data_IF_487219449398
#
_entry.id   IF_487219449398
#
_cell.length_a   1.000
_cell.length_b   1.000
_cell.length_c   1.000
_cell.angle_alpha   90.00
_cell.angle_beta   90.00
_cell.angle_gamma   90.00
#
_symmetry.space_group_name_H-M   'P 1'
#
loop_
_entity.id
_entity.type
_entity.pdbx_description
1 polymer ?
#
# COMPACT_ATOMS: atom_id res chain seq x y z
N UNK A 1 7.91 -1.64 -19.64
CA UNK A 1 6.47 -1.69 -18.26
C UNK A 1 5.98 -3.22 -18.05
N UNK A 2 6.71 -4.54 -17.51
CA UNK A 2 6.12 -5.84 -17.39
C UNK A 2 4.70 -5.64 -16.66
N UNK A 3 4.73 -4.98 -16.09
CA UNK A 3 3.01 -5.26 -15.67
C UNK A 3 2.27 -4.61 -16.82
N UNK A 4 2.10 -4.14 -17.27
CA UNK A 4 1.09 -3.71 -18.58
C UNK A 4 1.29 -5.15 -19.72
N UNK A 5 2.25 -5.63 -19.86
CA UNK A 5 3.16 -6.94 -20.58
C UNK A 5 2.18 -7.68 -20.17
N UNK A 6 2.65 -8.08 -18.74
CA UNK A 6 1.59 -9.30 -17.88
C UNK A 6 0.57 -9.28 -18.30
N UNK A 7 0.06 -8.17 -17.96
CA UNK A 7 -1.61 -7.89 -18.21
C UNK A 7 -2.18 -7.59 -19.62
N UNK A 8 -1.87 -7.71 -20.54
CA UNK A 8 -2.24 -7.39 -22.35
C UNK A 8 -2.33 -6.21 -22.16
N UNK A 9 -2.16 -5.09 -21.58
CA UNK A 9 -2.14 -3.65 -21.79
C UNK A 9 -1.20 -2.85 -22.55
N UNK A 10 -1.93 -2.45 -23.46
CA UNK A 10 -0.75 -1.67 -24.42
C UNK A 10 0.51 -0.71 -23.29
N UNK A 11 1.89 -0.47 -23.62
CA UNK A 11 2.71 -0.23 -22.95
C UNK A 11 2.56 1.26 -22.98
N UNK A 12 2.74 1.93 -21.65
CA UNK A 12 2.82 3.40 -21.27
C UNK A 12 3.56 4.08 -21.01
N UNK A 13 4.61 4.86 -20.73
CA UNK A 13 5.58 5.40 -19.78
C UNK A 13 4.86 6.34 -18.96
N UNK A 14 5.39 5.68 -17.41
CA UNK A 14 5.55 6.45 -16.15
C UNK A 14 6.30 7.66 -16.47
N UNK A 15 6.04 9.04 -16.54
CA UNK A 15 7.03 10.33 -16.29
C UNK A 15 6.76 11.28 -15.04
N UNK A 16 7.81 11.31 -14.52
CA UNK A 16 7.31 11.77 -13.05
C UNK A 16 6.91 13.48 -13.58
N UNK A 17 6.13 13.98 -12.29
CA UNK A 17 5.89 15.54 -12.80
C UNK A 17 6.80 16.42 -12.82
N UNK A 18 6.83 17.23 -13.60
CA UNK A 18 7.43 18.22 -13.29
C UNK A 18 7.03 19.74 -13.17
N UNK A 19 7.20 20.34 -12.31
CA UNK A 19 6.95 22.03 -12.04
C UNK A 19 8.33 22.79 -13.19
N UNK A 20 7.98 23.81 -13.08
CA UNK A 20 9.18 25.00 -13.84
C UNK A 20 8.60 26.31 -12.99
N UNK A 21 9.40 27.10 -12.17
CA UNK A 21 9.05 28.68 -12.19
C UNK A 21 10.25 29.29 -12.03
N UNK A 22 10.26 30.73 -13.07
CA UNK A 22 11.31 30.89 -13.55
C UNK A 22 12.60 30.19 -13.81
N UNK A 23 13.75 29.98 -13.05
CA UNK A 23 14.90 29.58 -13.22
C UNK A 23 15.15 27.60 -12.87
N UNK A 24 13.90 27.70 -11.91
CA UNK A 24 13.73 26.53 -11.30
C UNK A 24 13.08 25.40 -12.07
N UNK A 25 13.38 24.28 -11.62
CA UNK A 25 12.61 23.21 -11.78
C UNK A 25 12.43 22.16 -11.19
N UNK A 26 11.54 21.32 -10.32
CA UNK A 26 11.23 20.60 -9.15
C UNK A 26 10.33 19.11 -10.04
N UNK A 27 11.46 17.96 -10.25
CA UNK A 27 10.77 16.87 -10.57
C UNK A 27 10.57 16.16 -9.44
N UNK A 28 9.17 15.75 -9.69
CA UNK A 28 8.59 15.50 -8.38
C UNK A 28 9.07 13.39 -8.11
N UNK A 29 8.70 12.72 -7.12
CA UNK A 29 8.52 11.26 -7.26
C UNK A 29 8.02 10.99 -8.26
N UNK A 30 8.41 9.50 -9.37
CA UNK A 30 7.92 9.08 -9.88
C UNK A 30 7.01 7.91 -9.08
N UNK A 31 6.55 7.89 -7.91
CA UNK A 31 5.41 7.27 -6.97
C UNK A 31 4.11 7.79 -7.65
N UNK A 32 4.31 9.33 -7.59
CA UNK A 32 2.91 10.40 -7.36
C UNK A 32 2.22 9.97 -8.59
N UNK A 33 3.29 9.90 -9.85
CA UNK A 33 2.48 9.29 -11.10
C UNK A 33 1.81 7.97 -11.18
N UNK A 34 2.31 7.09 -10.58
CA UNK A 34 1.90 5.64 -10.18
C UNK A 34 0.44 5.80 -9.29
N UNK A 35 0.76 6.80 -8.32
CA UNK A 35 -0.27 7.01 -7.15
C UNK A 35 -1.89 7.32 -8.18
N UNK A 36 -1.63 7.98 -8.88
CA UNK A 36 -2.47 8.97 -9.83
C UNK A 36 -2.90 7.86 -10.55
N UNK A 37 -2.24 7.10 -10.75
CA UNK A 37 -2.86 6.00 -12.13
C UNK A 37 -3.49 4.80 -11.62
N UNK A 38 -3.36 4.64 -10.01
CA UNK A 38 -4.12 3.60 -9.24
C UNK A 38 -5.09 4.17 -9.17
N UNK A 39 -5.26 5.73 -8.61
CA UNK A 39 -6.74 6.40 -8.44
C UNK A 39 -7.33 6.46 -9.70
N UNK A 40 -6.90 6.44 -11.11
CA UNK A 40 -7.20 6.12 -11.89
C UNK A 40 -7.99 4.79 -12.52
N UNK A 41 -7.68 4.31 -11.70
CA UNK A 41 -7.95 2.26 -12.08
C UNK A 41 -6.86 1.88 -12.46
N UNK A 42 -5.65 2.03 -13.36
CA UNK A 42 -4.89 1.64 -14.11
C UNK A 42 -4.59 0.49 -13.04
N UNK A 43 -4.37 -0.55 -13.88
CA UNK A 43 -4.39 -2.03 -13.31
C UNK A 43 -2.85 -2.37 -13.16
N UNK A 44 -2.04 -1.64 -13.79
CA UNK A 44 -0.40 -2.04 -13.77
C UNK A 44 -0.18 -0.92 -12.55
N UNK A 45 -0.43 0.20 -12.44
CA UNK A 45 -0.03 0.77 -11.20
C UNK A 45 -1.03 0.32 -10.20
N UNK A 46 -1.74 -0.03 -9.96
CA UNK A 46 -1.86 -1.36 -8.72
C UNK A 46 -1.00 -1.98 -8.25
N UNK A 47 -0.66 -3.07 -9.38
CA UNK A 47 0.12 -3.52 -9.08
C UNK A 47 1.96 -3.12 -8.55
N UNK A 48 2.30 -2.08 -9.03
CA UNK A 48 3.23 -0.94 -8.87
C UNK A 48 3.38 -0.72 -7.26
N UNK A 49 2.03 -0.37 -6.95
CA UNK A 49 1.46 0.53 -5.70
C UNK A 49 1.61 -0.93 -4.70
N UNK A 50 1.09 -2.07 -4.94
CA UNK A 50 0.85 -3.37 -4.27
C UNK A 50 2.78 -3.25 -3.84
N UNK A 51 3.01 -3.61 -4.86
CA UNK A 51 4.61 -3.75 -4.71
C UNK A 51 5.41 -3.34 -3.94
N UNK A 52 5.05 -1.73 -3.95
CA UNK A 52 5.75 -0.67 -3.26
C UNK A 52 4.69 -0.67 -1.61
N UNK A 53 3.70 -1.56 -1.20
CA UNK A 53 3.57 -1.37 0.34
C UNK A 53 4.21 -2.55 0.55
N UNK A 54 4.75 -3.55 -0.27
CA UNK A 54 5.55 -5.07 0.46
C UNK A 54 7.02 -4.72 1.01
N UNK A 55 7.47 -3.30 -0.14
CA UNK A 55 8.90 -3.59 0.16
C UNK A 55 9.26 -2.61 1.36
N UNK A 56 10.27 -3.96 2.11
CA UNK A 56 11.00 -3.52 3.52
C UNK A 56 11.87 -1.76 3.31
N UNK A 57 12.86 -2.01 1.64
CA UNK A 57 13.81 -0.87 2.20
C UNK A 57 13.25 0.64 2.78
N UNK A 58 14.06 1.24 3.16
CA UNK A 58 14.11 2.63 3.36
C UNK A 58 13.95 4.13 1.97
N UNK A 59 13.03 4.46 1.93
CA UNK A 59 12.87 5.26 0.44
C UNK A 59 12.83 6.56 0.57
N UNK A 60 13.36 7.50 -0.21
CA UNK A 60 13.38 9.21 0.44
C UNK A 60 11.59 9.42 0.19
N UNK A 61 11.14 10.01 1.26
CA UNK A 61 9.70 10.51 1.52
C UNK A 61 8.49 8.92 1.46
N UNK A 62 9.23 7.95 2.17
CA UNK A 62 8.69 6.60 1.45
C UNK A 62 7.81 6.93 2.86
N UNK A 63 7.71 7.29 3.73
CA UNK A 63 6.06 7.30 4.78
C UNK A 63 5.13 7.72 4.11
N UNK A 64 5.20 9.17 3.20
CA UNK A 64 4.31 10.13 2.82
C UNK A 64 4.27 9.24 1.68
N UNK A 65 4.77 8.63 0.38
CA UNK A 65 4.57 8.25 -0.44
C UNK A 65 3.97 6.74 -0.30
N UNK A 66 4.15 5.71 0.68
CA UNK A 66 3.53 4.62 0.93
C UNK A 66 2.02 5.08 1.59
N UNK A 67 1.54 6.11 2.24
CA UNK A 67 0.96 6.19 3.12
C UNK A 67 -0.32 6.38 2.22
N UNK A 68 -0.03 7.18 0.85
CA UNK A 68 -0.58 7.64 -0.15
C UNK A 68 -0.98 6.44 -1.05
N UNK A 69 0.25 5.55 -1.36
CA UNK A 69 -0.42 5.03 -2.34
C UNK A 69 -1.56 3.84 -1.58
N UNK A 70 -1.09 3.24 -0.15
CA UNK A 70 -2.39 2.73 1.03
C UNK A 70 -3.54 3.00 0.61
N UNK A 71 -3.65 5.23 0.99
CA UNK A 71 -4.92 4.85 0.77
C UNK A 71 -5.38 5.00 -0.67
N UNK A 72 -4.77 5.45 -1.82
CA UNK A 72 -5.33 5.37 -3.17
C UNK A 72 -5.61 3.50 -3.21
N UNK A 73 -5.14 2.97 -3.22
CA UNK A 73 -5.63 1.06 -3.34
C UNK A 73 -6.68 1.23 -2.59
N UNK A 74 -6.48 1.70 -1.29
CA UNK A 74 -8.23 1.36 -0.48
C UNK A 74 -9.29 2.18 -1.38
N UNK A 75 -9.37 2.77 -1.87
CA UNK A 75 -10.50 3.34 -2.76
C UNK A 75 -10.09 2.78 -4.45
N UNK A 76 -9.11 2.06 -4.56
CA UNK A 76 -9.44 1.29 -5.86
C UNK A 76 -10.03 0.08 -5.85
N UNK A 77 -10.39 -0.46 -7.16
CA UNK A 77 -10.68 -1.77 -7.32
C UNK A 77 -9.85 -3.07 -7.57
N UNK A 78 -9.57 -3.75 -6.38
CA UNK A 78 -8.73 -4.31 -6.39
C UNK A 78 -9.30 -6.14 -6.53
N UNK A 79 -8.69 -6.81 -7.29
CA UNK A 79 -9.08 -8.28 -7.50
C UNK A 79 -8.54 -8.97 -6.22
N UNK A 80 -9.16 -10.80 -6.40
CA UNK A 80 -9.44 -11.50 -5.60
C UNK A 80 -7.27 -11.22 -4.80
N UNK A 81 -6.50 -11.57 -6.06
CA UNK A 81 -5.31 -12.19 -5.80
C UNK A 81 -4.58 -10.49 -5.23
N UNK A 82 -4.93 -9.07 -5.33
CA UNK A 82 -4.00 -8.11 -4.74
C UNK A 82 -4.85 -8.59 -2.92
N UNK A 83 -6.13 -8.39 -2.97
CA UNK A 83 -6.57 -8.15 -1.62
C UNK A 83 -5.74 -9.25 -0.53
N UNK A 84 -5.48 -10.61 -1.26
CA UNK A 84 -4.45 -11.38 -0.45
C UNK A 84 -3.32 -10.97 -0.05
N UNK A 85 -2.42 -10.14 -1.11
CA UNK A 85 -1.27 -10.06 -1.00
C UNK A 85 -0.94 -9.00 -0.06
N UNK A 86 -1.80 -7.84 -0.14
CA UNK A 86 -2.33 -6.66 0.72
C UNK A 86 -2.56 -7.33 2.45
N UNK A 87 -3.52 -8.55 2.66
CA UNK A 87 -3.65 -9.36 4.00
C UNK A 87 -2.06 -9.56 4.29
N UNK A 88 -1.73 -10.67 3.63
CA UNK A 88 -0.18 -11.26 4.23
C UNK A 88 0.47 -10.37 4.50
N UNK A 89 0.81 -9.54 3.44
CA UNK A 89 1.53 -8.33 3.76
C UNK A 89 1.34 -7.65 4.85
N UNK A 90 0.32 -7.72 5.37
CA UNK A 90 -0.43 -6.24 6.70
C UNK A 90 -0.13 -7.09 7.99
N UNK A 91 -0.36 -8.06 7.96
CA UNK A 91 -0.41 -9.31 9.21
C UNK A 91 0.72 -9.76 9.21
N UNK A 92 2.06 -9.81 8.27
CA UNK A 92 3.32 -10.31 8.52
C UNK A 92 3.84 -9.08 9.28
N UNK A 93 3.53 -7.72 8.86
CA UNK A 93 4.20 -6.90 9.53
C UNK A 93 3.68 -6.84 10.99
N UNK A 94 2.58 -6.96 11.41
CA UNK A 94 1.89 -7.22 12.66
C UNK A 94 2.53 -8.16 13.14
N UNK A 95 2.54 -9.43 12.91
CA UNK A 95 3.14 -10.74 13.40
C UNK A 95 4.76 -10.57 13.90
N UNK A 96 5.46 -10.03 12.90
CA UNK A 96 6.66 -9.32 13.29
C UNK A 96 7.07 -8.08 14.19
N UNK A 97 5.47 -7.41 14.31
CA UNK A 97 5.73 -6.28 15.70
C UNK A 97 6.60 -5.22 15.01
N UNK A 98 6.72 -5.27 13.53
CA UNK A 98 7.07 -4.01 12.42
C UNK A 98 6.05 -3.33 12.26
N UNK A 99 5.86 -2.45 13.28
CA UNK A 99 4.76 -0.89 12.84
C UNK A 99 5.35 0.59 12.40
N UNK A 100 5.23 0.50 11.20
CA UNK A 100 5.82 1.76 10.34
C UNK A 100 4.35 2.90 10.51
N UNK A 101 5.04 3.95 10.65
CA UNK A 101 4.00 5.24 10.93
C UNK A 101 2.56 5.09 9.57
N UNK A 102 3.52 4.62 8.54
CA UNK A 102 1.80 4.60 7.68
C UNK A 102 1.35 3.40 7.72
N UNK A 103 1.45 2.62 9.05
CA UNK A 103 0.81 1.20 9.24
C UNK A 103 -0.46 1.73 9.88
N UNK A 104 -1.20 2.96 10.50
CA UNK A 104 -2.45 2.94 9.90
C UNK A 104 -3.28 3.67 9.15
N UNK A 105 -2.39 3.84 7.87
CA UNK A 105 -3.20 3.81 6.47
C UNK A 105 -3.40 1.83 5.92
N UNK A 106 -2.63 1.20 6.25
CA UNK A 106 -2.45 -0.01 5.84
C UNK A 106 -3.56 -0.70 6.61
N UNK A 107 -3.87 -0.57 7.79
CA UNK A 107 -4.83 -1.46 8.90
C UNK A 107 -5.97 -0.46 8.15
N UNK A 108 -6.37 0.42 7.93
CA UNK A 108 -7.48 1.13 7.50
C UNK A 108 -7.82 0.00 5.74
N UNK A 109 -7.03 0.28 4.95
CA UNK A 109 -6.75 -0.77 3.75
C UNK A 109 -7.34 -1.90 3.84
N UNK A 110 -7.02 -3.06 5.01
CA UNK A 110 -6.88 -3.88 5.55
C UNK A 110 -8.13 -3.97 6.21
N UNK A 111 -8.85 -2.92 6.75
CA UNK A 111 -10.31 -2.93 7.32
C UNK A 111 -11.47 -3.37 5.93
N UNK A 112 -10.96 -2.49 4.80
CA UNK A 112 -11.82 -2.06 3.78
C UNK A 112 -11.38 -3.22 2.84
N UNK A 113 -10.76 -4.03 2.53
CA UNK A 113 -10.68 -5.22 1.75
C UNK A 113 -11.06 -6.83 2.65
N UNK A 114 -11.20 -6.29 3.75
CA UNK A 114 -11.75 -7.84 4.62
C UNK A 114 -10.27 -8.32 5.57
N UNK A 115 -10.86 -9.21 6.43
CA UNK A 115 -9.60 -10.11 7.10
C UNK A 115 -9.37 -11.50 6.37
N UNK A 116 -10.32 -11.72 5.98
CA UNK A 116 -10.70 -13.45 5.76
C UNK A 116 -10.02 -14.77 6.64
N UNK A 117 -9.31 -15.27 5.56
CA UNK A 117 -8.56 -16.29 6.96
C UNK A 117 -7.55 -15.71 7.89
N UNK A 118 -7.19 -14.52 7.55
CA UNK A 118 -6.28 -13.70 8.39
C UNK A 118 -6.51 -13.54 9.86
N UNK A 119 -8.22 -13.62 9.92
CA UNK A 119 -8.85 -12.98 11.23
C UNK A 119 -8.44 -13.61 12.55
N UNK A 120 -8.53 -15.46 12.39
CA UNK A 120 -7.92 -15.95 13.61
C UNK A 120 -6.65 -15.63 13.99
N UNK A 121 -5.58 -15.74 13.31
CA UNK A 121 -4.19 -15.26 13.48
C UNK A 121 -3.91 -13.83 13.75
N UNK A 122 -4.80 -12.66 13.14
CA UNK A 122 -5.34 -10.99 14.10
C UNK A 122 -5.64 -11.47 15.63
N UNK A 123 -6.47 -12.44 15.94
CA UNK A 123 -7.38 -12.77 16.87
C UNK A 123 -5.74 -13.16 17.88
N UNK A 124 -4.82 -13.98 18.10
CA UNK A 124 -3.77 -14.07 18.87
C UNK A 124 -2.88 -13.24 19.09
N UNK A 125 -2.99 -12.02 18.46
CA UNK A 125 -2.28 -10.80 18.52
C UNK A 125 -2.79 -9.72 19.36
N UNK A 126 -3.86 -9.99 19.95
CA UNK A 126 -5.02 -9.18 20.27
C UNK A 126 -4.00 -8.67 22.10
N UNK A 127 -3.13 -10.05 22.90
CA UNK A 127 -2.84 -10.15 23.78
C UNK A 127 -1.32 -10.03 24.26
N UNK A 128 -0.92 -9.55 22.57
CA UNK A 128 0.48 -9.08 22.57
C UNK A 128 1.11 -7.94 23.24
N UNK A 129 2.38 -8.26 24.40
CA UNK A 129 3.06 -7.52 24.88
C UNK A 129 3.53 -6.31 24.17
N UNK A 130 3.38 -6.19 22.55
CA UNK A 130 4.19 -5.22 21.85
C UNK A 130 2.63 -4.57 22.20
N UNK A 131 2.62 -3.10 22.99
CA UNK A 131 1.61 -2.29 22.67
C UNK A 131 1.02 -1.95 21.48
N UNK A 132 1.52 -1.74 20.77
CA UNK A 132 1.27 -1.17 19.29
C UNK A 132 0.42 -2.24 18.86
N UNK A 133 1.15 -3.68 18.62
CA UNK A 133 0.48 -4.89 17.73
C UNK A 133 -0.67 -5.14 18.41
N UNK A 134 -0.85 -4.86 19.65
CA UNK A 134 -2.35 -5.08 20.36
C UNK A 134 -3.38 -4.34 19.97
N UNK A 135 -2.84 -2.85 20.04
CA UNK A 135 -3.79 -1.38 19.62
C UNK A 135 -3.92 -2.05 18.25
N UNK A 136 -3.52 -2.34 17.12
CA UNK A 136 -3.75 -2.48 15.84
C UNK A 136 -4.75 -4.21 15.63
N UNK A 137 -3.95 -4.60 16.27
CA UNK A 137 -5.06 -6.28 16.61
C UNK A 137 -6.55 -5.83 16.53
N UNK A 138 -6.56 -5.26 17.70
CA UNK A 138 -8.05 -4.79 18.51
C UNK A 138 -8.56 -3.99 17.47
N UNK A 139 -7.87 -2.63 16.41
CA UNK A 139 -8.71 -1.63 15.61
C UNK A 139 -8.95 -2.59 14.39
N UNK A 140 -8.48 -3.45 14.19
CA UNK A 140 -8.87 -4.36 12.77
C UNK A 140 -9.73 -5.28 13.01
N UNK A 141 -10.16 -6.18 14.60
CA UNK A 141 -11.22 -6.73 14.77
C UNK A 141 -12.60 -6.17 14.84
N UNK A 142 -12.30 -4.72 15.46
CA UNK A 142 -13.44 -3.69 15.69
C UNK A 142 -14.06 -3.72 14.70
N UNK A 143 -15.55 -3.69 14.40
CA UNK A 143 -16.28 -3.28 13.15
C UNK A 143 -16.68 -2.17 12.61
#
# INVERSE_FOLDING_TARGET
MKYRQNLGLTPATLVPNVHSEGDHTWIYPLMDAVIDGIRSGDAACVQIGIDFIEEDEGFPFGRTLKSNTARALRRSVLTSADKNRIRARVVEMLARGNIPYEFRDYAKLLKRIGLAEFRTLIETFKDSEISRVNRYAKFLLDN
#
